data_IF_018746294588
#
_entry.id   IF_018746294588
#
_cell.length_a   1.000
_cell.length_b   1.000
_cell.length_c   1.000
_cell.angle_alpha   90.00
_cell.angle_beta   90.00
_cell.angle_gamma   90.00
#
_symmetry.space_group_name_H-M   'P 1'
#
loop_
_entity.id
_entity.type
_entity.pdbx_description
1 polymer ?
#
# COMPACT_ATOMS: atom_id res chain seq x y z
N UNK A 1 6.09 -54.57 -12.52
CA UNK A 1 5.09 -53.87 -11.85
C UNK A 1 5.03 -52.45 -12.68
N UNK A 2 4.23 -52.65 -13.51
CA UNK A 2 3.39 -51.59 -14.71
C UNK A 2 4.66 -50.45 -14.47
N UNK A 3 4.87 -49.59 -15.47
CA UNK A 3 5.15 -48.35 -15.67
C UNK A 3 4.25 -47.15 -15.08
N UNK A 4 3.23 -48.10 -16.10
CA UNK A 4 1.96 -46.77 -15.74
C UNK A 4 0.83 -46.38 -14.57
N UNK A 5 1.14 -47.36 -13.63
CA UNK A 5 1.04 -46.76 -12.63
C UNK A 5 1.61 -45.47 -11.53
N UNK A 6 2.84 -45.49 -11.64
CA UNK A 6 3.13 -44.08 -11.23
C UNK A 6 3.18 -42.92 -12.07
N UNK A 7 3.24 -43.01 -13.50
CA UNK A 7 2.77 -42.26 -14.67
C UNK A 7 1.66 -41.44 -13.92
N UNK A 8 0.70 -42.70 -13.75
CA UNK A 8 -1.06 -41.94 -13.69
C UNK A 8 -0.66 -40.90 -12.33
N UNK A 9 -0.37 -41.23 -10.98
CA UNK A 9 -0.55 -40.67 -10.13
C UNK A 9 0.29 -39.41 -10.13
N UNK A 10 1.72 -39.25 -10.44
CA UNK A 10 2.19 -38.45 -11.01
C UNK A 10 1.25 -37.09 -11.75
N UNK A 11 0.71 -38.03 -13.00
CA UNK A 11 -0.39 -36.79 -13.68
C UNK A 11 -1.68 -36.25 -12.53
N UNK A 12 -1.74 -37.05 -11.71
CA UNK A 12 -3.07 -36.78 -10.63
C UNK A 12 -1.99 -35.91 -10.10
N UNK A 13 -1.36 -36.12 -9.08
CA UNK A 13 -0.35 -34.53 -8.61
C UNK A 13 -0.38 -33.62 -9.29
N UNK A 14 0.48 -33.53 -10.66
CA UNK A 14 0.29 -32.21 -11.26
C UNK A 14 -0.79 -31.69 -11.31
N UNK A 15 -2.15 -32.45 -11.66
CA UNK A 15 -3.43 -31.73 -11.93
C UNK A 15 -4.20 -30.98 -10.42
N UNK A 16 -3.97 -32.21 -9.27
CA UNK A 16 -4.41 -31.07 -8.22
C UNK A 16 -3.29 -29.90 -8.35
N UNK A 17 -1.70 -29.82 -8.16
CA UNK A 17 -1.24 -29.02 -7.48
C UNK A 17 -1.59 -27.89 -9.10
N UNK A 18 -1.81 -28.01 -10.03
CA UNK A 18 -1.99 -27.04 -11.11
C UNK A 18 -3.43 -26.25 -10.10
N UNK A 19 -4.70 -26.94 -9.72
CA UNK A 19 -5.60 -26.64 -9.18
C UNK A 19 -5.50 -25.61 -8.10
N UNK A 20 -4.35 -26.51 -7.21
CA UNK A 20 -4.42 -25.75 -6.01
C UNK A 20 -3.55 -24.37 -5.92
N UNK A 21 -2.96 -24.12 -7.16
CA UNK A 21 -1.64 -23.17 -7.44
C UNK A 21 -2.61 -22.33 -7.99
N UNK A 22 -3.77 -22.74 -9.05
CA UNK A 22 -4.90 -21.63 -9.96
C UNK A 22 -5.66 -20.77 -8.92
N UNK A 23 -6.05 -21.53 -7.98
CA UNK A 23 -6.84 -20.73 -6.49
C UNK A 23 -6.13 -20.17 -5.79
N UNK A 24 -4.94 -20.54 -4.93
CA UNK A 24 -4.23 -19.75 -4.11
C UNK A 24 -3.78 -18.07 -4.31
N UNK A 25 -2.98 -18.58 -5.81
CA UNK A 25 -2.03 -17.51 -6.10
C UNK A 25 -2.72 -16.13 -6.36
N UNK A 26 -4.60 -16.15 -7.07
CA UNK A 26 -5.07 -15.38 -7.38
C UNK A 26 -5.56 -14.62 -5.76
N UNK A 27 -5.72 -14.95 -5.08
CA UNK A 27 -6.16 -14.82 -3.28
C UNK A 27 -4.61 -14.07 -3.22
N UNK A 28 -3.44 -14.89 -2.71
CA UNK A 28 -2.20 -14.14 -2.54
C UNK A 28 -2.15 -12.91 -3.69
N UNK A 29 -2.31 -12.95 -4.65
CA UNK A 29 -2.29 -11.30 -5.58
C UNK A 29 -2.74 -10.48 -5.02
N UNK A 30 -4.50 -10.45 -4.99
CA UNK A 30 -5.49 -9.63 -4.89
C UNK A 30 -5.17 -8.91 -3.53
N UNK A 31 -4.24 -9.58 -2.29
CA UNK A 31 -3.85 -8.98 -0.96
C UNK A 31 -2.55 -8.13 -0.83
N UNK A 32 -1.51 -8.64 -1.59
CA UNK A 32 -0.25 -7.97 -2.52
C UNK A 32 -0.73 -6.70 -2.89
N UNK A 33 -1.68 -6.78 -4.03
CA UNK A 33 -2.26 -5.62 -4.73
C UNK A 33 -2.91 -4.41 -3.69
N UNK A 34 -4.22 -4.82 -3.11
CA UNK A 34 -4.54 -3.89 -2.21
C UNK A 34 -3.60 -3.61 -1.37
N UNK A 35 -2.37 -3.77 -0.55
CA UNK A 35 -1.58 -3.29 0.12
C UNK A 35 -0.45 -2.38 -0.60
N UNK A 36 -0.05 -3.07 -1.68
CA UNK A 36 0.92 -1.86 -2.54
C UNK A 36 0.07 -1.15 -3.22
N UNK A 37 -1.25 -1.14 -3.36
CA UNK A 37 -2.25 0.09 -4.12
C UNK A 37 -2.47 1.04 -2.59
N UNK A 38 -2.55 0.49 -1.80
CA UNK A 38 -2.92 1.54 -0.71
C UNK A 38 -1.16 2.31 -0.02
N UNK A 39 -0.68 1.67 -0.62
CA UNK A 39 0.99 2.70 -0.25
C UNK A 39 1.32 3.35 -0.89
N UNK A 40 1.04 2.52 -2.35
CA UNK A 40 0.81 4.13 -3.52
C UNK A 40 -0.29 5.20 -3.05
N UNK A 41 -1.09 5.17 -2.58
CA UNK A 41 -2.00 5.82 -2.40
C UNK A 41 -1.34 7.10 -1.69
N UNK A 42 -0.77 6.28 -0.49
CA UNK A 42 -0.50 7.11 1.08
C UNK A 42 0.94 7.74 0.27
N UNK A 43 1.97 7.08 -0.73
CA UNK A 43 3.45 8.28 -1.04
C UNK A 43 2.32 9.01 -1.89
N UNK A 44 1.78 9.23 -2.93
CA UNK A 44 1.04 10.26 -3.45
C UNK A 44 0.37 11.43 -2.63
N UNK A 45 0.03 10.69 -1.65
CA UNK A 45 -0.60 11.79 -0.57
C UNK A 45 0.70 12.51 -0.29
N UNK A 46 1.27 12.01 0.52
CA UNK A 46 2.33 12.48 0.90
C UNK A 46 3.48 13.65 0.39
N UNK A 47 3.97 12.92 -1.03
CA UNK A 47 4.38 14.02 -2.24
C UNK A 47 3.41 15.37 -2.53
N UNK A 48 2.20 14.68 -2.62
CA UNK A 48 1.16 16.20 -2.86
C UNK A 48 1.12 17.03 -1.47
N UNK A 49 1.12 16.51 -0.21
CA UNK A 49 1.29 17.77 0.66
C UNK A 49 2.69 17.91 0.96
N UNK A 50 3.90 17.60 0.56
CA UNK A 50 5.29 17.80 0.41
C UNK A 50 5.13 19.14 -0.49
N UNK A 51 4.60 19.04 -1.65
CA UNK A 51 4.84 20.21 -2.56
C UNK A 51 3.79 21.44 -1.88
N UNK A 52 2.66 21.27 -1.40
CA UNK A 52 1.82 21.97 -0.97
C UNK A 52 2.92 22.81 0.45
N UNK A 53 3.84 22.14 1.29
CA UNK A 53 3.99 23.04 2.12
C UNK A 53 5.19 23.55 1.45
N UNK A 54 5.97 23.04 0.53
CA UNK A 54 7.14 24.10 0.02
C UNK A 54 5.83 25.25 -1.16
N UNK A 55 4.80 25.18 -1.43
CA UNK A 55 4.17 26.19 -1.84
C UNK A 55 3.39 27.35 -1.11
N UNK A 56 3.60 26.53 0.08
CA UNK A 56 2.90 27.66 1.68
C UNK A 56 3.97 28.22 2.06
N UNK A 57 3.48 29.74 2.19
CA UNK A 57 4.82 31.18 2.61
C UNK A 57 4.65 30.62 4.23
N UNK A 58 3.38 30.35 4.21
CA UNK A 58 2.73 30.06 6.11
C UNK A 58 3.08 28.84 6.71
N UNK A 59 3.86 29.01 7.93
CA UNK A 59 4.46 27.89 8.75
C UNK A 59 2.93 27.46 9.47
N UNK A 60 3.05 26.22 9.66
CA UNK A 60 1.57 25.78 10.06
C UNK A 60 2.05 24.65 10.40
N UNK A 61 2.36 24.64 12.33
CA UNK A 61 3.32 23.30 12.69
C UNK A 61 2.44 21.99 13.15
N UNK A 62 0.84 22.22 13.55
CA UNK A 62 0.27 21.08 12.85
C UNK A 62 0.15 20.49 11.74
N UNK A 63 0.31 20.79 10.74
CA UNK A 63 0.21 20.21 9.39
C UNK A 63 1.81 19.89 9.03
N UNK A 64 2.81 20.33 9.63
CA UNK A 64 4.83 19.82 9.45
C UNK A 64 4.56 18.39 10.33
N UNK A 65 3.69 18.61 11.61
CA UNK A 65 3.92 17.00 12.16
C UNK A 65 2.82 16.21 11.74
N UNK A 66 1.78 16.21 11.54
CA UNK A 66 1.09 15.56 10.45
C UNK A 66 2.23 14.88 9.58
N UNK A 67 2.86 15.65 8.98
CA UNK A 67 3.21 15.25 7.63
C UNK A 67 4.55 14.25 8.10
N UNK A 68 5.31 15.03 8.91
CA UNK A 68 6.67 13.97 9.75
C UNK A 68 5.93 12.68 9.95
N UNK A 69 4.44 12.71 11.09
CA UNK A 69 4.01 11.06 11.26
C UNK A 69 4.13 10.51 9.81
N UNK A 70 2.71 10.86 9.25
CA UNK A 70 2.72 10.55 7.60
C UNK A 70 4.35 9.82 7.05
N UNK A 71 5.43 10.23 7.25
CA UNK A 71 6.45 10.14 6.39
C UNK A 71 7.37 9.00 7.61
N UNK A 72 7.24 9.05 8.75
CA UNK A 72 7.65 8.28 9.97
C UNK A 72 7.03 6.95 9.45
N UNK A 73 5.54 6.81 9.59
CA UNK A 73 5.18 5.70 8.92
C UNK A 73 5.43 5.02 8.13
N UNK A 74 5.55 5.90 6.82
CA UNK A 74 5.88 5.12 5.24
C UNK A 74 7.54 4.77 5.11
N UNK A 75 8.27 5.74 5.99
CA UNK A 75 9.43 4.85 6.14
C UNK A 75 9.85 3.53 6.85
N UNK A 76 9.04 3.25 7.84
CA UNK A 76 8.83 2.18 8.79
C UNK A 76 8.25 1.34 7.88
N UNK A 77 6.96 1.18 7.06
CA UNK A 77 6.04 0.40 6.16
C UNK A 77 5.37 -0.09 7.07
N UNK A 78 4.35 -0.60 6.62
CA UNK A 78 3.25 -1.17 7.25
C UNK A 78 2.42 -2.31 6.84
N UNK A 79 1.13 -2.93 7.48
CA UNK A 79 -0.13 -3.65 7.01
C UNK A 79 -0.78 -2.24 6.42
N UNK A 80 -2.32 -2.53 5.57
CA UNK A 80 -2.88 -1.48 4.82
C UNK A 80 -3.29 -0.54 5.70
N UNK A 81 -3.90 -0.52 7.13
CA UNK A 81 -4.20 0.42 7.56
C UNK A 81 -3.08 1.39 8.46
N UNK A 82 -1.35 0.86 8.12
CA UNK A 82 -0.61 2.10 8.51
C UNK A 82 -0.61 2.88 7.10
N UNK A 83 -0.61 2.43 5.81
CA UNK A 83 -0.93 3.23 4.56
C UNK A 83 -2.14 4.06 4.55
N UNK A 84 -2.81 3.48 4.99
CA UNK A 84 -4.29 4.61 5.12
C UNK A 84 -4.23 5.32 6.76
N UNK A 85 -3.63 5.14 7.51
CA UNK A 85 -3.13 6.16 8.54
C UNK A 85 -2.27 7.24 7.81
N UNK A 86 -1.06 6.92 7.10
CA UNK A 86 -0.52 7.54 6.57
C UNK A 86 -0.81 8.47 5.49
N UNK A 87 -1.39 7.98 4.49
CA UNK A 87 -3.05 9.04 3.71
C UNK A 87 -3.33 10.36 3.59
N UNK A 88 -3.96 9.60 5.21
CA UNK A 88 -4.92 10.68 5.97
C UNK A 88 -4.14 11.52 6.74
N UNK A 89 -2.98 11.27 7.11
CA UNK A 89 -2.21 12.41 7.89
C UNK A 89 -1.78 13.58 7.19
N UNK A 90 -0.96 12.80 5.90
CA UNK A 90 -1.05 13.67 4.61
C UNK A 90 -2.25 14.29 4.10
N UNK A 91 -3.00 13.71 3.65
CA UNK A 91 -4.30 14.56 3.23
C UNK A 91 -4.85 15.93 3.99
N UNK A 92 -4.73 15.82 5.44
CA UNK A 92 -5.07 16.34 6.87
C UNK A 92 -4.29 17.56 6.59
N UNK A 93 -2.76 17.24 6.66
CA UNK A 93 -1.73 18.11 6.69
C UNK A 93 -2.17 19.14 5.07
N UNK A 94 -2.24 18.47 4.04
CA UNK A 94 -2.84 19.51 2.96
C UNK A 94 -3.55 20.27 2.34
N UNK A 95 -4.85 20.09 3.46
CA UNK A 95 -5.87 20.93 3.62
C UNK A 95 -5.76 22.24 4.70
N UNK A 96 -4.52 21.83 5.47
CA UNK A 96 -4.35 23.24 6.41
C UNK A 96 -3.50 24.07 5.73
N UNK A 97 -2.66 23.99 4.85
CA UNK A 97 -1.84 24.78 4.05
C UNK A 97 -2.76 25.34 3.17
N UNK A 98 -3.61 24.58 2.82
CA UNK A 98 -4.84 25.14 1.50
C UNK A 98 -5.12 26.24 2.55
N UNK A 99 -5.77 26.12 3.43
CA UNK A 99 -6.60 27.47 4.30
C UNK A 99 -5.96 28.07 5.00
N UNK A 100 -4.44 28.20 5.25
CA UNK A 100 -3.66 29.09 5.71
C UNK A 100 -2.75 29.47 4.64
N UNK A 101 -2.59 29.03 3.13
CA UNK A 101 -2.59 29.71 1.69
C UNK A 101 -3.67 30.46 1.28
N UNK A 102 -4.79 30.86 2.12
CA UNK A 102 -5.92 31.14 1.33
C UNK A 102 -6.23 32.46 2.10
N UNK A 103 -5.77 32.72 2.84
CA UNK A 103 -5.66 33.76 4.11
C UNK A 103 -4.90 34.90 3.51
#
# INVERSE_FOLDING_TARGET
MSPSWPIWLAGIVVLVAAGVMATFVPHARRRRQRRDEAWAAARSAIEAARIRRDACVATVPEADDLLAGAEAVAANGGGPHAAERAERDARRAGSLWREAGSE
#
